data_IF_452301522705
#
_entry.id   IF_452301522705
#
_cell.length_a   1.000
_cell.length_b   1.000
_cell.length_c   1.000
_cell.angle_alpha   90.00
_cell.angle_beta   90.00
_cell.angle_gamma   90.00
#
_symmetry.space_group_name_H-M   'P 1'
#
loop_
_entity.id
_entity.type
_entity.pdbx_description
1 polymer ?
#
# COMPACT_ATOMS: atom_id res chain seq x y z
N UNK A 1 12.92 -2.61 5.12
CA UNK A 1 12.72 -3.26 3.74
C UNK A 1 14.09 -3.35 3.32
N UNK A 2 14.11 -4.95 2.38
CA UNK A 2 14.99 -4.88 2.23
C UNK A 2 15.30 -4.09 0.25
N UNK A 3 15.88 -3.96 -0.19
CA UNK A 3 16.16 -3.79 -1.57
C UNK A 3 15.28 -4.35 -2.56
N UNK A 4 15.43 -5.94 -2.20
CA UNK A 4 15.14 -7.03 -3.52
C UNK A 4 12.90 -7.01 -2.95
N UNK A 5 12.72 -6.89 -1.77
CA UNK A 5 11.52 -6.75 -1.34
C UNK A 5 11.06 -5.44 -1.50
N UNK A 6 11.37 -4.37 -1.87
CA UNK A 6 11.31 -2.94 -2.76
C UNK A 6 10.88 -3.27 -3.87
N UNK A 7 11.89 -3.83 -4.86
CA UNK A 7 11.04 -3.89 -6.33
C UNK A 7 10.35 -4.97 -6.33
N UNK A 8 10.35 -5.98 -5.34
CA UNK A 8 9.01 -7.27 -5.70
C UNK A 8 7.89 -6.71 -5.25
N UNK A 9 7.35 -5.49 -4.62
CA UNK A 9 6.35 -4.76 -4.59
C UNK A 9 5.96 -3.94 -5.17
N UNK A 10 6.92 -2.89 -5.88
CA UNK A 10 6.90 -1.71 -7.05
C UNK A 10 6.43 -3.21 -8.38
N UNK A 11 7.12 -4.06 -8.71
CA UNK A 11 6.71 -5.11 -9.98
C UNK A 11 5.30 -5.60 -9.57
N UNK A 12 4.26 -5.79 -8.00
CA UNK A 12 3.24 -6.18 -8.07
C UNK A 12 2.32 -5.09 -7.98
N UNK A 13 2.22 -3.94 -7.58
CA UNK A 13 1.94 -2.73 -7.39
C UNK A 13 1.48 -2.37 -9.31
N UNK A 14 2.61 -2.08 -9.86
CA UNK A 14 2.50 -2.03 -11.40
C UNK A 14 0.94 -3.21 -12.55
N UNK A 15 1.27 -4.37 -11.15
CA UNK A 15 -0.05 -5.37 -11.83
C UNK A 15 -1.31 -4.91 -11.31
N UNK A 16 -1.47 -3.48 -10.20
CA UNK A 16 -2.54 -3.23 -9.54
C UNK A 16 -2.85 -3.90 -8.14
N UNK A 17 -1.49 -4.68 -7.62
CA UNK A 17 -2.18 -5.23 -6.31
C UNK A 17 -2.98 -5.86 -6.34
N UNK A 18 -3.62 -5.91 -4.89
CA UNK A 18 -4.61 -6.38 -4.41
C UNK A 18 -6.23 -5.60 -4.54
N UNK A 19 -5.90 -4.02 -4.97
CA UNK A 19 -7.01 -3.42 -5.14
C UNK A 19 -6.39 -2.11 -5.09
N UNK A 20 -7.14 -0.99 -5.42
CA UNK A 20 -6.97 0.49 -5.39
C UNK A 20 -7.95 1.40 -4.21
N UNK A 21 -7.65 2.88 -3.81
CA UNK A 21 -8.18 3.53 -3.28
C UNK A 21 -7.65 5.25 -3.82
N UNK A 22 -7.77 6.26 -3.56
CA UNK A 22 -7.95 7.51 -4.08
C UNK A 22 -7.69 8.07 -2.69
N UNK A 23 -6.90 8.87 -1.61
CA UNK A 23 -6.78 9.50 -0.71
C UNK A 23 -7.90 10.51 -0.33
N UNK A 24 -8.43 10.93 0.38
CA UNK A 24 -9.16 11.72 0.78
C UNK A 24 -8.89 12.78 1.57
N UNK A 25 -7.87 12.53 2.52
CA UNK A 25 -6.85 13.88 2.78
C UNK A 25 -5.48 14.21 2.83
N UNK A 26 -4.71 14.63 3.10
CA UNK A 26 -2.89 14.51 2.98
C UNK A 26 -2.42 13.98 4.31
N UNK A 27 -1.83 12.87 4.09
CA UNK A 27 -0.92 12.17 5.02
C UNK A 27 0.47 12.50 4.42
N UNK A 28 0.81 13.19 6.04
CA UNK A 28 2.13 13.76 5.59
C UNK A 28 3.05 12.93 6.80
N UNK A 29 4.46 11.82 6.69
CA UNK A 29 4.41 10.90 7.73
C UNK A 29 5.16 12.00 8.16
N UNK A 30 5.02 11.63 9.70
CA UNK A 30 5.36 12.44 11.09
C UNK A 30 6.76 11.46 11.48
N UNK A 31 6.45 10.36 11.32
CA UNK A 31 7.54 9.34 11.86
C UNK A 31 8.60 8.52 10.75
N UNK A 32 9.68 8.42 10.62
CA UNK A 32 11.06 7.96 9.75
C UNK A 32 10.26 6.74 9.35
N UNK A 33 9.50 6.76 7.93
CA UNK A 33 10.35 5.74 7.17
C UNK A 33 9.14 4.88 6.79
N UNK A 34 8.30 4.19 7.69
CA UNK A 34 7.44 3.41 7.24
C UNK A 34 5.99 3.85 6.49
N UNK A 35 5.53 4.95 7.25
CA UNK A 35 4.21 5.24 6.80
C UNK A 35 4.16 5.88 5.06
N UNK A 36 3.12 5.74 4.57
CA UNK A 36 3.53 6.05 3.62
C UNK A 36 2.65 7.37 3.05
N UNK A 37 3.23 8.72 2.49
CA UNK A 37 3.20 9.69 2.39
C UNK A 37 2.33 9.70 0.82
N UNK A 38 0.99 10.46 0.76
CA UNK A 38 0.36 11.13 -0.29
C UNK A 38 -0.36 12.25 0.38
N UNK A 39 -1.03 12.90 -1.02
CA UNK A 39 -1.87 13.83 -0.74
C UNK A 39 -3.54 13.78 -1.11
N UNK A 40 -4.21 14.35 -0.97
CA UNK A 40 -5.73 14.14 -1.46
C UNK A 40 -5.82 13.77 -2.86
N UNK A 41 -6.73 13.16 -3.15
CA UNK A 41 -6.94 12.90 -4.72
C UNK A 41 -5.58 12.07 -4.72
N UNK A 42 -4.92 11.22 -4.52
CA UNK A 42 -3.80 10.67 -4.98
C UNK A 42 -4.40 9.02 -4.92
N UNK A 43 -3.79 8.44 -6.13
CA UNK A 43 -4.53 7.04 -6.23
C UNK A 43 -3.28 6.24 -5.63
N UNK A 44 -3.79 5.03 -4.72
CA UNK A 44 -2.84 4.38 -4.17
C UNK A 44 -2.76 2.96 -4.29
N UNK A 45 -1.89 2.32 -4.82
CA UNK A 45 -1.98 0.79 -4.93
C UNK A 45 -2.10 -0.02 -3.73
N UNK A 46 -2.76 -0.65 -3.20
CA UNK A 46 -3.08 -1.97 -2.34
C UNK A 46 -2.07 -2.70 -2.62
N UNK A 47 -1.12 -3.14 -1.47
CA UNK A 47 -0.81 -3.94 -1.63
C UNK A 47 -0.87 -5.61 -0.72
N UNK A 48 -0.95 -5.11 0.59
CA UNK A 48 -1.48 -5.90 1.61
C UNK A 48 -2.27 -5.64 2.63
N UNK A 49 -2.73 -6.53 3.10
CA UNK A 49 -3.92 -5.57 4.68
C UNK A 49 -2.59 -5.94 5.58
N UNK A 50 -1.98 -5.44 6.85
CA UNK A 50 -1.69 -5.26 7.78
C UNK A 50 -1.91 -6.32 9.30
N UNK A 51 -1.13 -6.98 9.86
CA UNK A 51 -1.80 -7.46 11.22
C UNK A 51 -2.31 -6.54 11.91
N UNK A 52 -2.30 -5.45 12.00
CA UNK A 52 -3.20 -4.44 12.21
C UNK A 52 -4.26 -3.59 11.86
N UNK A 53 -5.28 -4.02 12.38
CA UNK A 53 -6.87 -3.70 11.60
C UNK A 53 -6.75 -2.41 11.10
N UNK A 54 -7.12 -2.53 10.07
CA UNK A 54 -7.58 -0.97 9.56
C UNK A 54 -6.17 -0.50 9.29
N UNK A 55 -5.14 -0.97 9.09
CA UNK A 55 -3.86 -0.67 8.21
C UNK A 55 -3.41 -1.56 7.33
N UNK A 56 -2.58 -0.72 5.98
CA UNK A 56 -2.42 -1.39 4.46
C UNK A 56 -1.04 -1.20 4.17
N UNK A 57 -0.34 -1.92 3.62
CA UNK A 57 0.56 -1.19 2.72
C UNK A 57 0.52 -0.98 1.34
N UNK A 58 0.48 0.29 1.27
CA UNK A 58 0.37 0.98 -0.37
C UNK A 58 1.59 1.11 -0.27
N UNK A 59 1.53 1.15 -2.29
CA UNK A 59 2.44 2.08 -3.38
C UNK A 59 1.59 3.15 -3.94
N UNK A 60 2.66 4.45 -3.40
CA UNK A 60 2.58 5.72 -4.01
C UNK A 60 3.68 6.46 -4.55
N UNK A 61 3.55 6.82 -6.21
CA UNK A 61 4.48 7.45 -6.46
C UNK A 61 6.28 6.78 -6.19
N UNK A 62 5.99 5.44 -6.31
CA UNK A 62 7.60 4.91 -6.07
C UNK A 62 7.86 4.71 -4.48
N UNK A 63 6.96 4.92 -3.84
CA UNK A 63 7.24 5.16 -2.17
C UNK A 63 6.25 3.59 -2.12
N UNK A 64 6.76 2.52 -1.19
CA UNK A 64 5.92 1.67 -0.58
C UNK A 64 6.08 2.07 1.47
N UNK A 65 4.83 1.74 1.77
CA UNK A 65 3.95 2.15 3.26
C UNK A 65 3.21 1.78 3.58
N UNK A 66 3.05 2.27 5.23
CA UNK A 66 1.64 1.55 5.97
C UNK A 66 0.87 2.98 5.41
N UNK A 67 -0.21 2.49 5.18
CA UNK A 67 -0.53 3.63 5.58
C UNK A 67 -2.54 3.74 6.52
N UNK A 68 -3.49 4.02 6.55
CA UNK A 68 -4.91 3.96 7.40
C UNK A 68 -5.81 3.80 6.41
N UNK A 69 -6.54 2.47 6.28
CA UNK A 69 -7.84 2.49 5.44
C UNK A 69 -8.98 3.69 5.78
N UNK A 70 -8.83 4.38 6.80
CA UNK A 70 -10.14 5.55 6.96
C UNK A 70 -9.41 7.07 6.57
N UNK A 71 -8.34 6.82 5.71
CA UNK A 71 -7.62 7.59 5.06
C UNK A 71 -7.71 8.11 3.83
N UNK A 72 -8.47 7.30 2.99
CA UNK A 72 -8.75 6.56 1.52
C UNK A 72 -9.83 6.31 1.30
N UNK A 73 -10.42 6.47 0.05
CA UNK A 73 -11.77 5.52 -0.32
C UNK A 73 -11.29 4.57 -1.40
N UNK A 74 -11.48 3.42 -0.67
CA UNK A 74 -11.13 2.02 -1.94
C UNK A 74 -12.05 1.99 -3.14
N UNK A 75 -12.18 1.96 -3.82
CA UNK A 75 -12.47 1.45 -5.72
C UNK A 75 -13.38 0.67 -5.03
N UNK A 76 -13.07 -0.44 -4.69
CA UNK A 76 -14.14 -2.11 -4.87
C UNK A 76 -13.71 -2.83 -3.65
N UNK A 77 -14.05 -3.79 -3.67
CA UNK A 77 -13.78 -5.10 -2.63
C UNK A 77 -11.96 -5.60 -3.42
N UNK A 78 -11.56 -5.82 -1.71
CA UNK A 78 -10.00 -5.71 -2.01
C UNK A 78 -9.85 -7.22 -2.33
N UNK A 79 -8.88 -7.82 -3.27
CA UNK A 79 -8.22 -9.44 -3.44
C UNK A 79 -8.27 -9.69 -2.14
N UNK A 80 -8.16 -11.18 -1.67
CA UNK A 80 -7.63 -11.63 -0.92
C UNK A 80 -6.32 -11.86 -1.12
N UNK A 81 -5.45 -11.42 -0.03
CA UNK A 81 -3.72 -11.55 -0.67
C UNK A 81 -3.59 -12.81 -0.76
N UNK A 82 -3.03 -13.36 -1.49
CA UNK A 82 -2.46 -15.07 -2.05
C UNK A 82 -0.67 -14.86 -2.18
N UNK A 83 -1.23 -14.85 -0.38
CA UNK A 83 0.97 -14.87 -0.19
C UNK A 83 1.04 -16.60 -0.96
N UNK A 84 1.24 -16.84 -1.93
CA UNK A 84 2.47 -18.22 -2.49
C UNK A 84 3.37 -17.93 -2.00
N UNK A 85 3.65 -18.62 -0.53
CA UNK A 85 4.63 -19.05 -0.68
C UNK A 85 5.77 -20.07 -1.26
N UNK A 86 6.37 -19.10 -2.28
CA UNK A 86 7.42 -19.99 -2.97
C UNK A 86 8.40 -20.15 -1.86
N UNK A 87 8.43 -20.94 -0.74
CA UNK A 87 9.62 -21.77 -0.76
C UNK A 87 10.62 -21.67 -1.40
N UNK A 88 12.21 -21.55 -0.89
CA UNK A 88 12.93 -21.87 -1.42
C UNK A 88 13.84 -22.50 -0.42
#
# INVERSE_FOLDING_TARGET
MDAHELARWTRFAAKGGIGKCTAILDCIAQEMGEDLMFLKDDEITVLMQLSEPGFYLGYCEGVVGRFAGKDVRFHGKLKKPVMAKRGS
#
